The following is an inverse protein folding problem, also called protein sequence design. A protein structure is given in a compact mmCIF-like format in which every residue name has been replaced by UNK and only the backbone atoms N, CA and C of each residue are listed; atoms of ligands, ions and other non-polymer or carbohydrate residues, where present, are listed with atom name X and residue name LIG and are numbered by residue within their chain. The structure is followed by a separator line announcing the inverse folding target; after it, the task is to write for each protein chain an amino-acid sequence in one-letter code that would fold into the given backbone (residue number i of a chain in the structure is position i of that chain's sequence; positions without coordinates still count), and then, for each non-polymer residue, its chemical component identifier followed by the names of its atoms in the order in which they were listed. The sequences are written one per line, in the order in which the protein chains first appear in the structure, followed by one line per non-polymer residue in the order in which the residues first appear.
data_IF_857824956228
#
_entry.id   IF_857824956228
#
_cell.length_a   1.000
_cell.length_b   1.000
_cell.length_c   1.000
_cell.angle_alpha   90.00
_cell.angle_beta   90.00
_cell.angle_gamma   90.00
#
_symmetry.space_group_name_H-M   'P 1'
#
loop_
_entity.id
_entity.type
_entity.pdbx_description
1 polymer ?
#
# COMPACT_ATOMS: atom_id res chain seq x y z
N UNK A 1 52.29 -1.46 77.83
CA UNK A 1 53.22 -3.21 77.50
C UNK A 1 52.13 -3.86 76.58
N UNK A 2 52.97 -3.80 75.33
CA UNK A 2 53.07 -4.93 74.31
C UNK A 2 51.77 -5.52 73.68
N UNK A 3 51.67 -5.72 72.70
CA UNK A 3 52.65 -6.36 71.22
C UNK A 3 51.55 -5.96 70.19
N UNK A 4 52.22 -5.50 69.04
CA UNK A 4 52.25 -6.11 67.88
C UNK A 4 51.46 -7.01 67.13
N UNK A 5 50.65 -6.99 66.10
CA UNK A 5 50.84 -7.98 65.13
C UNK A 5 50.60 -7.02 63.33
N UNK A 6 51.30 -7.15 62.64
CA UNK A 6 50.67 -6.46 61.19
C UNK A 6 49.82 -7.86 61.12
N UNK A 7 49.01 -7.78 59.92
CA UNK A 7 47.96 -8.13 58.87
C UNK A 7 48.25 -7.48 57.87
N UNK A 8 48.26 -7.69 56.51
CA UNK A 8 48.36 -7.23 55.67
C UNK A 8 47.14 -7.61 54.96
N UNK A 9 46.05 -6.83 54.45
CA UNK A 9 45.09 -7.40 53.88
C UNK A 9 45.22 -6.68 52.19
N UNK A 10 45.17 -7.58 51.19
CA UNK A 10 45.60 -7.30 49.73
C UNK A 10 43.86 -6.73 49.26
N UNK A 11 44.17 -5.38 48.80
CA UNK A 11 42.77 -5.15 48.03
C UNK A 11 42.65 -5.74 46.64
N UNK A 12 41.79 -6.45 46.61
CA UNK A 12 41.27 -7.01 45.38
C UNK A 12 40.23 -5.86 44.84
N UNK A 13 40.88 -5.06 43.80
CA UNK A 13 39.88 -4.47 43.18
C UNK A 13 38.98 -4.80 42.37
N UNK A 14 37.62 -5.38 42.35
CA UNK A 14 36.06 -5.92 41.67
C UNK A 14 36.23 -4.56 40.34
N UNK A 15 36.20 -5.02 39.60
CA UNK A 15 36.08 -4.18 38.19
C UNK A 15 34.67 -4.35 37.61
N UNK A 16 34.08 -3.67 38.09
CA UNK A 16 32.47 -3.47 37.46
C UNK A 16 32.96 -3.60 35.77
N UNK A 17 32.55 -4.89 35.71
CA UNK A 17 32.00 -4.88 33.46
C UNK A 17 30.81 -4.34 33.94
N UNK A 18 30.76 -3.45 33.23
CA UNK A 18 29.40 -2.33 32.36
C UNK A 18 29.35 -3.17 31.52
N UNK A 19 28.33 -4.51 31.33
CA UNK A 19 27.57 -4.99 30.02
C UNK A 19 27.01 -3.82 29.51
N UNK A 20 27.81 -3.75 28.64
CA UNK A 20 27.21 -2.82 27.38
C UNK A 20 26.11 -3.40 26.18
N UNK A 21 25.31 -3.88 26.91
CA UNK A 21 23.81 -4.92 26.05
C UNK A 21 23.86 -3.55 24.59
N UNK A 22 25.27 -3.58 24.13
CA UNK A 22 25.12 -3.43 22.78
C UNK A 22 23.82 -4.13 21.80
N UNK A 23 22.35 -4.14 21.87
CA UNK A 23 21.25 -4.22 21.02
C UNK A 23 21.87 -4.67 19.54
N UNK A 24 22.39 -5.80 19.20
CA UNK A 24 23.02 -6.48 17.76
C UNK A 24 21.36 -5.65 17.07
N UNK A 25 21.47 -4.34 16.22
CA UNK A 25 20.15 -4.82 15.49
C UNK A 25 20.64 -5.91 14.32
N UNK A 26 19.84 -6.54 14.27
CA UNK A 26 19.61 -7.92 13.69
C UNK A 26 19.66 -6.87 12.14
N UNK A 27 20.76 -7.50 11.35
CA UNK A 27 20.77 -6.45 9.68
C UNK A 27 19.79 -6.75 9.47
N UNK A 28 18.68 -5.70 8.92
CA UNK A 28 17.62 -5.84 7.94
C UNK A 28 18.25 -6.56 6.90
N UNK A 29 17.50 -7.64 6.44
CA UNK A 29 17.97 -8.54 5.57
C UNK A 29 18.03 -7.56 4.36
N UNK A 30 19.19 -7.48 3.62
CA UNK A 30 19.70 -6.92 2.42
C UNK A 30 18.73 -6.97 1.26
N UNK A 31 17.85 -6.45 0.62
CA UNK A 31 17.14 -6.01 -0.46
C UNK A 31 18.00 -7.23 -1.56
N UNK A 32 17.29 -8.24 -1.65
CA UNK A 32 18.08 -9.19 -2.90
C UNK A 32 18.05 -8.00 -4.22
N UNK A 33 19.50 -7.67 -4.76
CA UNK A 33 19.96 -6.80 -5.84
C UNK A 33 19.63 -7.51 -6.80
N UNK A 34 18.86 -7.50 -7.87
CA UNK A 34 18.20 -8.29 -8.82
C UNK A 34 18.61 -7.19 -10.45
N UNK A 35 18.10 -7.95 -11.50
CA UNK A 35 18.07 -6.40 -12.67
C UNK A 35 16.78 -7.36 -13.57
N UNK A 36 16.54 -5.83 -14.31
CA UNK A 36 16.00 -5.66 -15.27
C UNK A 36 16.81 -5.21 -16.53
N UNK A 37 16.39 -5.62 -17.81
CA UNK A 37 17.09 -5.55 -18.74
C UNK A 37 16.29 -4.65 -20.33
N UNK A 38 16.57 -3.76 -19.77
CA UNK A 38 15.52 -2.45 -20.52
C UNK A 38 16.05 -1.57 -21.48
N UNK A 39 15.90 -1.85 -23.11
CA UNK A 39 16.10 -1.34 -24.34
C UNK A 39 17.91 -1.88 -24.19
N UNK A 40 17.85 -2.64 -23.83
CA UNK A 40 19.64 -3.50 -23.77
C UNK A 40 20.32 -3.42 -22.94
N UNK A 41 19.99 -2.39 -21.96
CA UNK A 41 21.22 -1.99 -21.19
C UNK A 41 20.21 -3.01 -19.54
N UNK A 42 21.38 -2.86 -18.72
CA UNK A 42 21.04 -3.94 -17.51
C UNK A 42 21.12 -2.96 -16.48
N UNK A 43 20.34 -2.79 -15.96
CA UNK A 43 19.90 -2.17 -14.51
C UNK A 43 19.62 -2.48 -13.25
N UNK A 44 20.28 -2.64 -12.22
CA UNK A 44 20.03 -3.54 -10.88
C UNK A 44 19.12 -2.82 -9.84
N UNK A 45 18.28 -3.74 -9.65
CA UNK A 45 17.00 -3.00 -9.08
C UNK A 45 16.87 -3.23 -7.58
N UNK A 46 16.72 -3.06 -6.45
CA UNK A 46 15.97 -3.14 -5.33
C UNK A 46 14.27 -3.63 -5.57
N UNK A 47 14.00 -5.09 -5.23
CA UNK A 47 13.12 -5.39 -5.28
C UNK A 47 12.04 -5.48 -4.23
N UNK A 48 10.65 -4.73 -4.32
CA UNK A 48 9.41 -4.31 -3.15
C UNK A 48 8.76 -5.26 -2.95
N UNK A 49 8.66 -6.28 -2.50
CA UNK A 49 7.51 -7.53 -1.99
C UNK A 49 6.81 -7.34 -1.35
N UNK A 50 6.70 -6.59 0.22
CA UNK A 50 5.57 -6.68 0.97
C UNK A 50 4.80 -5.92 0.47
N UNK A 51 2.96 -5.68 1.22
CA UNK A 51 2.25 -4.56 0.67
C UNK A 51 2.21 -3.76 1.79
N UNK A 52 2.49 -3.69 2.53
CA UNK A 52 3.23 -2.44 3.41
C UNK A 52 4.45 -1.86 2.83
N UNK A 53 5.50 -2.44 2.44
CA UNK A 53 6.57 -1.91 1.92
C UNK A 53 6.29 -1.45 0.51
N UNK A 54 4.98 -1.85 -0.54
CA UNK A 54 4.95 -1.39 -1.38
C UNK A 54 4.43 0.21 -1.12
N UNK A 55 2.84 0.32 -0.59
CA UNK A 55 2.80 1.50 -0.14
C UNK A 55 3.59 2.41 0.50
N UNK A 56 4.62 2.55 1.32
CA UNK A 56 5.44 3.39 2.15
C UNK A 56 6.46 3.31 0.88
N UNK A 57 6.95 2.64 -0.12
CA UNK A 57 8.07 2.92 -0.91
C UNK A 57 8.50 3.97 -1.01
N UNK A 58 8.02 4.93 -2.25
CA UNK A 58 8.82 5.98 -2.55
C UNK A 58 8.99 6.60 -1.76
N UNK A 59 8.59 7.63 -0.56
CA UNK A 59 9.37 8.29 0.03
C UNK A 59 10.50 7.94 1.04
N UNK A 60 10.68 6.52 0.66
CA UNK A 60 12.00 5.73 1.53
C UNK A 60 12.96 5.29 0.30
N UNK A 61 12.64 5.95 -0.91
CA UNK A 61 13.78 5.42 -1.85
C UNK A 61 14.76 6.45 -2.02
N UNK A 62 15.85 6.04 -2.39
CA UNK A 62 16.93 6.52 -3.09
C UNK A 62 16.52 7.45 -4.26
N UNK A 63 17.21 8.34 -4.46
CA UNK A 63 17.53 8.49 -6.21
C UNK A 63 18.16 7.27 -6.75
N UNK A 64 17.11 6.96 -8.13
CA UNK A 64 17.92 6.64 -9.14
C UNK A 64 19.03 6.68 -9.52
N UNK A 65 19.27 6.32 -9.86
CA UNK A 65 20.99 6.47 -11.25
C UNK A 65 20.73 5.47 -12.57
N UNK A 66 21.54 5.64 -13.22
CA UNK A 66 21.37 5.00 -14.49
C UNK A 66 21.95 3.85 -14.67
N UNK A 67 21.99 3.46 -13.70
CA UNK A 67 22.59 2.06 -13.74
C UNK A 67 21.45 1.07 -12.28
N UNK A 68 20.96 1.97 -11.78
CA UNK A 68 20.28 1.52 -10.53
C UNK A 68 18.92 1.90 -10.25
N UNK A 69 17.96 1.25 -10.17
CA UNK A 69 16.63 1.71 -10.01
C UNK A 69 15.77 0.77 -8.82
N UNK A 70 14.48 0.64 -8.49
CA UNK A 70 13.29 0.10 -7.79
C UNK A 70 12.45 -0.69 -8.16
N UNK A 71 12.46 -2.09 -8.08
CA UNK A 71 11.16 -2.36 -8.53
C UNK A 71 10.31 -2.80 -7.81
N UNK A 72 8.49 -2.57 -7.62
CA UNK A 72 7.56 -2.85 -7.04
C UNK A 72 6.88 -3.84 -7.41
N UNK A 73 6.52 -5.24 -7.06
CA UNK A 73 6.32 -6.27 -7.54
C UNK A 73 4.58 -6.67 -7.33
N UNK A 74 3.72 -6.58 -7.79
CA UNK A 74 2.54 -7.31 -7.43
C UNK A 74 2.26 -9.00 -8.07
N UNK A 75 1.31 -9.74 -7.19
CA UNK A 75 1.34 -10.82 -7.44
C UNK A 75 0.55 -11.36 -8.57
N UNK A 76 -0.36 -10.14 -8.86
CA UNK A 76 -1.52 -10.00 -10.00
C UNK A 76 -1.08 -8.87 -10.67
N UNK A 77 -1.48 -8.48 -12.21
CA UNK A 77 -1.93 -7.42 -12.65
C UNK A 77 -2.92 -6.94 -12.06
N UNK A 78 -2.91 -5.47 -12.11
CA UNK A 78 -3.79 -4.55 -11.11
C UNK A 78 -3.83 -3.10 -11.92
N UNK A 79 -4.99 -2.44 -11.23
CA UNK A 79 -4.55 -1.03 -11.52
C UNK A 79 -4.00 -0.62 -10.37
N UNK A 80 -2.26 -0.05 -10.18
CA UNK A 80 -1.86 0.65 -9.02
C UNK A 80 -1.54 1.61 -8.93
N UNK A 81 -1.61 2.58 -7.89
CA UNK A 81 -1.22 3.78 -7.71
C UNK A 81 0.27 3.67 -7.24
N UNK A 82 1.31 4.92 -8.06
CA UNK A 82 2.04 4.93 -7.19
C UNK A 82 2.31 6.74 -6.72
N UNK A 83 2.16 6.53 -5.30
CA UNK A 83 2.40 7.78 -4.92
C UNK A 83 3.88 8.38 -4.54
N UNK A 84 4.08 9.71 -4.48
CA UNK A 84 5.31 10.55 -3.79
C UNK A 84 4.96 11.49 -3.00
N UNK A 85 4.06 11.28 -2.50
CA UNK A 85 4.05 12.26 -1.16
C UNK A 85 4.83 12.21 -0.57
N UNK A 86 5.79 13.13 0.41
CA UNK A 86 7.15 13.47 1.25
C UNK A 86 8.11 11.87 0.38
N UNK A 87 8.35 11.70 -0.73
CA UNK A 87 9.36 11.90 -1.66
C UNK A 87 10.47 12.63 -1.71
N UNK A 88 12.16 12.18 -1.38
CA UNK A 88 13.20 13.03 -1.54
C UNK A 88 13.37 12.98 -3.22
N UNK A 89 12.80 12.40 -3.79
CA UNK A 89 13.17 11.89 -5.19
C UNK A 89 12.18 12.07 -6.40
N UNK A 90 12.57 12.45 -7.89
CA UNK A 90 11.81 12.48 -8.61
C UNK A 90 11.85 10.64 -9.56
N UNK A 91 11.12 10.51 -10.46
CA UNK A 91 11.42 9.48 -11.15
C UNK A 91 10.49 9.16 -12.39
N UNK A 92 11.30 8.25 -13.22
CA UNK A 92 10.30 7.92 -14.04
C UNK A 92 9.28 6.37 -13.81
N UNK A 93 8.64 6.01 -13.94
CA UNK A 93 7.53 4.84 -13.55
C UNK A 93 7.44 4.16 -14.91
N UNK A 94 8.35 2.99 -15.49
CA UNK A 94 7.86 2.27 -16.45
C UNK A 94 7.02 0.81 -15.71
N UNK A 95 5.37 1.42 -16.32
CA UNK A 95 4.76 -0.26 -15.62
C UNK A 95 4.77 -1.29 -16.85
N UNK A 96 5.08 -3.02 -16.25
CA UNK A 96 5.36 -3.68 -16.78
C UNK A 96 4.16 -4.71 -16.61
N UNK A 97 3.53 -5.01 -17.39
CA UNK A 97 2.50 -6.62 -17.38
C UNK A 97 3.37 -8.02 -16.51
N UNK A 98 2.77 -8.96 -16.69
CA UNK A 98 3.66 -10.11 -16.20
C UNK A 98 4.94 -10.59 -16.86
N UNK A 99 4.35 -10.30 -18.21
CA UNK A 99 5.15 -10.97 -19.04
C UNK A 99 6.32 -10.21 -19.73
N UNK A 100 6.61 -8.92 -18.48
CA UNK A 100 7.46 -7.49 -19.14
C UNK A 100 7.02 -6.93 -19.58
N UNK A 101 5.94 -6.76 -20.93
CA UNK A 101 5.62 -5.52 -21.68
C UNK A 101 5.31 -4.46 -21.09
N UNK A 102 5.98 -3.12 -21.42
CA UNK A 102 5.87 -1.64 -21.38
C UNK A 102 4.35 -1.69 -21.16
N UNK A 103 3.33 -1.44 -20.37
CA UNK A 103 1.91 -1.06 -20.56
C UNK A 103 1.60 0.64 -20.58
N UNK A 104 2.66 0.99 -19.62
CA UNK A 104 2.72 2.66 -19.63
C UNK A 104 3.81 3.07 -18.90
N UNK A 105 4.62 4.33 -19.24
CA UNK A 105 5.59 5.21 -18.89
C UNK A 105 5.16 6.27 -18.76
N UNK A 106 5.18 6.59 -17.04
CA UNK A 106 5.11 8.04 -16.61
C UNK A 106 5.86 8.65 -15.59
N UNK A 107 5.80 10.07 -15.14
CA UNK A 107 6.92 11.01 -14.53
C UNK A 107 6.32 10.90 -13.63
N UNK A 108 6.79 10.58 -12.48
CA UNK A 108 6.55 11.13 -11.04
C UNK A 108 7.39 12.04 -10.65
N UNK A 109 6.79 12.86 -10.09
CA UNK A 109 7.38 14.15 -9.53
C UNK A 109 7.36 13.82 -7.82
N UNK A 110 8.74 14.60 -7.38
CA UNK A 110 8.86 14.67 -6.39
C UNK A 110 8.01 15.33 -5.92
N UNK A 111 7.26 14.95 -4.13
CA UNK A 111 5.95 15.75 -3.53
C UNK A 111 5.01 15.46 -4.47
N UNK A 112 4.13 14.40 -5.38
CA UNK A 112 3.62 14.16 -5.75
C UNK A 112 2.57 13.40 -5.42
N UNK A 113 1.01 14.49 -4.93
CA UNK A 113 0.00 13.98 -3.80
C UNK A 113 -1.01 13.20 -4.77
N UNK A 114 -1.17 13.69 -6.30
CA UNK A 114 -1.93 13.16 -7.11
C UNK A 114 -1.17 11.49 -7.44
N UNK A 115 0.15 11.35 -7.46
CA UNK A 115 0.78 10.52 -7.80
C UNK A 115 0.67 9.75 -9.33
N UNK A 116 1.12 8.68 -9.86
CA UNK A 116 0.74 8.25 -11.38
C UNK A 116 -0.14 6.86 -11.13
N UNK A 117 -0.74 6.48 -11.87
CA UNK A 117 -1.35 4.91 -12.33
C UNK A 117 -1.27 4.41 -13.81
N UNK A 118 -1.24 3.59 -14.05
CA UNK A 118 -0.85 2.80 -15.52
C UNK A 118 -2.03 3.05 -15.88
N UNK A 119 -2.52 3.28 -17.38
CA UNK A 119 -3.33 3.09 -18.40
C UNK A 119 -4.17 1.77 -18.23
N UNK A 120 -3.41 0.61 -18.16
CA UNK A 120 -3.70 -0.48 -18.19
C UNK A 120 -3.10 -1.04 -17.01
N UNK A 121 -3.74 -2.43 -16.67
CA UNK A 121 -3.41 -3.11 -15.68
C UNK A 121 -1.86 -3.70 -15.67
N UNK A 122 -1.14 -3.63 -14.81
CA UNK A 122 0.27 -4.28 -14.64
C UNK A 122 0.77 -4.84 -13.05
N UNK A 123 1.69 -5.49 -13.45
CA UNK A 123 2.26 -6.34 -12.33
C UNK A 123 3.53 -5.68 -11.57
N UNK A 124 4.16 -4.49 -12.31
CA UNK A 124 5.37 -4.28 -12.02
C UNK A 124 5.42 -2.58 -12.19
N UNK A 125 5.92 -1.95 -11.47
CA UNK A 125 6.27 -0.47 -11.52
C UNK A 125 7.52 -0.78 -11.63
N UNK A 126 9.06 -0.01 -12.60
CA UNK A 126 10.12 0.10 -12.32
C UNK A 126 10.45 1.48 -12.32
N UNK A 127 10.69 2.20 -11.07
CA UNK A 127 11.50 3.50 -10.87
C UNK A 127 12.23 3.70 -11.17
N UNK A 128 12.85 4.27 -12.54
CA UNK A 128 14.08 5.02 -13.00
C UNK A 128 14.51 6.53 -12.48
N UNK A 129 15.78 6.99 -12.99
CA UNK A 129 15.64 8.24 -13.07
C UNK A 129 15.57 9.18 -14.12
N UNK A 130 15.04 9.92 -13.98
CA UNK A 130 14.08 11.44 -15.24
C UNK A 130 15.10 11.35 -15.87
N UNK A 131 13.84 11.13 -17.11
CA UNK A 131 14.67 10.76 -18.33
C UNK A 131 15.69 9.62 -18.92
N UNK A 132 15.57 9.16 -17.84
CA UNK A 132 16.08 7.73 -18.49
C UNK A 132 15.34 6.63 -19.58
N UNK A 133 13.83 6.43 -19.56
CA UNK A 133 13.36 5.65 -20.14
C UNK A 133 13.80 6.25 -21.69
N UNK A 134 13.54 7.45 -22.30
CA UNK A 134 13.79 8.24 -23.16
C UNK A 134 14.71 8.17 -23.67
N UNK A 135 16.51 8.29 -22.80
CA UNK A 135 17.78 7.72 -23.04
C UNK A 135 18.07 6.78 -23.55
N UNK A 136 16.96 5.25 -22.90
CA UNK A 136 17.24 4.29 -23.56
C UNK A 136 16.70 4.12 -25.05
N UNK A 137 15.45 4.93 -25.50
CA UNK A 137 14.66 4.44 -26.20
C UNK A 137 13.71 3.75 -25.84
N UNK A 138 13.27 3.71 -25.46
CA UNK A 138 11.82 2.87 -25.07
C UNK A 138 10.69 2.87 -25.06
N UNK A 139 9.64 2.38 -25.33
CA UNK A 139 8.10 2.86 -25.24
C UNK A 139 7.25 1.78 -25.18
N UNK A 140 5.98 2.47 -25.12
CA UNK A 140 4.78 1.25 -24.53
C UNK A 140 4.56 0.54 -25.73
N UNK A 141 4.59 -1.16 -25.38
CA UNK A 141 4.74 -2.38 -25.91
C UNK A 141 6.04 -3.03 -26.07
N UNK A 142 7.41 -2.16 -25.90
CA UNK A 142 8.38 -3.11 -25.88
C UNK A 142 8.56 -4.00 -24.72
N UNK A 143 9.60 -4.66 -24.63
CA UNK A 143 10.21 -5.72 -23.64
C UNK A 143 11.39 -5.30 -22.62
N UNK A 144 10.39 -5.36 -21.42
CA UNK A 144 11.61 -5.77 -20.43
C UNK A 144 12.14 -7.06 -19.81
N UNK A 145 13.46 -7.61 -19.87
CA UNK A 145 13.85 -8.57 -19.44
C UNK A 145 14.04 -8.68 -17.90
N UNK A 146 13.02 -9.74 -17.33
CA UNK A 146 12.91 -9.64 -15.82
C UNK A 146 14.04 -11.06 -15.72
N UNK A 147 15.00 -10.44 -14.67
CA UNK A 147 15.78 -11.91 -14.11
C UNK A 147 15.07 -13.07 -13.48
N UNK A 148 15.30 -14.70 -13.61
CA UNK A 148 15.29 -15.33 -13.38
C UNK A 148 14.55 -15.03 -11.56
N UNK A 149 15.45 -14.35 -10.54
CA UNK A 149 15.10 -14.03 -9.34
C UNK A 149 13.43 -13.64 -9.22
N UNK A 150 13.25 -12.41 -9.81
CA UNK A 150 12.20 -11.42 -9.86
C UNK A 150 11.38 -12.61 -10.55
N UNK A 151 11.56 -13.23 -11.45
CA UNK A 151 10.29 -13.93 -11.71
C UNK A 151 9.92 -15.23 -10.93
N UNK A 152 10.90 -15.98 -10.23
CA UNK A 152 10.44 -16.51 -9.08
C UNK A 152 10.38 -15.95 -8.11
N UNK A 153 10.17 -14.34 -7.52
CA UNK A 153 9.45 -14.23 -6.47
C UNK A 153 8.25 -14.22 -6.12
N UNK A 154 7.77 -13.94 -4.95
CA UNK A 154 6.46 -14.32 -4.53
C UNK A 154 5.96 -13.06 -3.72
N UNK A 155 5.33 -11.92 -4.43
CA UNK A 155 5.09 -10.67 -4.15
C UNK A 155 3.88 -11.06 -2.90
N UNK A 156 3.84 -10.33 -1.99
CA UNK A 156 2.60 -10.30 -1.19
C UNK A 156 0.97 -10.25 -1.87
N UNK A 157 0.08 -11.09 -1.97
CA UNK A 157 -1.50 -10.39 -2.03
C UNK A 157 -2.37 -9.79 -1.57
N UNK A 158 -2.96 -8.64 -1.59
CA UNK A 158 -3.94 -7.83 -0.57
C UNK A 158 -4.32 -8.94 -0.10
N UNK A 159 -4.83 -8.23 1.48
CA UNK A 159 -5.45 -8.23 2.69
C UNK A 159 -6.74 -9.06 1.81
N UNK A 160 -7.60 -9.69 2.10
CA UNK A 160 -9.18 -9.96 1.38
C UNK A 160 -9.72 -9.74 2.70
N UNK A 161 -11.48 -9.27 2.71
CA UNK A 161 -12.55 -8.84 3.07
C UNK A 161 -13.36 -9.97 2.57
N UNK A 162 -14.13 -10.80 3.52
CA UNK A 162 -14.99 -11.90 2.84
C UNK A 162 -16.19 -11.32 3.24
N UNK A 163 -17.42 -11.12 2.30
CA UNK A 163 -18.92 -10.81 2.61
C UNK A 163 -19.88 -11.77 2.62
N UNK A 164 -20.20 -12.64 3.17
CA UNK A 164 -21.41 -13.72 3.03
C UNK A 164 -20.55 -14.63 2.04
N UNK A 165 -18.71 -15.00 2.21
CA UNK A 165 -18.37 -16.09 1.09
C UNK A 165 -17.90 -14.93 0.13
N UNK A 166 -18.28 -13.66 -0.68
CA UNK A 166 -17.99 -13.46 -1.71
C UNK A 166 -16.97 -12.32 -1.10
N UNK A 167 -15.29 -12.40 -2.00
CA UNK A 167 -14.45 -12.05 -1.65
C UNK A 167 -13.83 -10.74 -2.47
N UNK A 168 -13.40 -9.58 -1.36
CA UNK A 168 -12.85 -8.54 -2.16
C UNK A 168 -11.36 -8.30 -1.45
N UNK A 169 -10.56 -7.87 -2.26
CA UNK A 169 -9.21 -7.78 -2.41
C UNK A 169 -9.42 -6.32 -1.65
N UNK A 170 -8.52 -6.20 -0.48
CA UNK A 170 -8.59 -4.52 0.22
C UNK A 170 -7.15 -3.90 0.27
N UNK A 171 -7.05 -3.08 -0.07
CA UNK A 171 -5.88 -2.06 0.70
C UNK A 171 -6.25 -1.69 2.01
N UNK A 172 -5.82 -1.50 2.95
CA UNK A 172 -6.20 -1.34 4.02
C UNK A 172 -5.44 0.42 4.40
N UNK A 173 -6.38 1.29 5.19
CA UNK A 173 -6.31 2.49 5.48
C UNK A 173 -6.54 2.57 7.17
N UNK A 174 -5.63 2.41 7.99
CA UNK A 174 -5.64 2.45 8.84
C UNK A 174 -4.85 3.65 10.03
N UNK A 175 -3.99 4.34 9.61
CA UNK A 175 -3.80 5.21 9.95
C UNK A 175 -4.95 6.63 9.33
N UNK A 176 -4.73 7.75 10.45
CA UNK A 176 -5.18 8.74 10.04
C UNK A 176 -5.10 9.45 8.46
N UNK A 177 -3.56 9.55 8.31
CA UNK A 177 -3.33 9.85 7.14
C UNK A 177 -3.79 9.21 5.69
N UNK A 178 -3.68 7.69 5.91
CA UNK A 178 -3.93 6.68 4.68
C UNK A 178 -5.81 6.71 4.68
N UNK A 179 -6.42 7.19 5.77
CA UNK A 179 -7.79 7.40 6.25
C UNK A 179 -8.17 8.66 5.23
N UNK A 180 -7.48 10.16 5.64
CA UNK A 180 -7.78 10.90 4.73
C UNK A 180 -7.43 11.09 3.58
N UNK A 181 -6.14 10.65 2.93
CA UNK A 181 -6.14 10.10 1.66
C UNK A 181 -7.12 9.03 0.63
N UNK A 182 -7.78 7.93 1.41
CA UNK A 182 -7.92 6.73 0.81
C UNK A 182 -7.72 6.90 -0.55
N UNK A 183 -8.93 6.56 -1.85
CA UNK A 183 -8.70 6.16 -3.29
C UNK A 183 -8.64 8.02 -3.83
N UNK A 184 -7.90 9.08 -3.36
CA UNK A 184 -8.44 10.34 -3.74
C UNK A 184 -7.25 10.21 -5.15
N UNK A 185 -7.64 10.33 -6.56
CA UNK A 185 -6.79 10.82 -7.56
C UNK A 185 -6.61 9.44 -8.17
N UNK A 186 -7.65 8.73 -7.83
CA UNK A 186 -7.61 7.09 -8.57
C UNK A 186 -8.98 7.38 -9.60
N UNK A 187 -8.04 7.21 -10.60
CA UNK A 187 -8.95 7.33 -12.30
C UNK A 187 -9.66 5.53 -12.48
N UNK A 188 -9.07 4.67 -11.77
CA UNK A 188 -9.67 3.52 -11.39
C UNK A 188 -9.75 2.49 -10.84
N UNK A 189 -10.60 1.43 -10.68
CA UNK A 189 -10.20 0.95 -9.53
C UNK A 189 -10.16 -0.83 -10.22
N UNK A 190 -9.51 -1.65 -9.96
CA UNK A 190 -9.95 -3.23 -10.44
C UNK A 190 -11.00 -3.59 -9.66
N UNK A 191 -11.70 -4.85 -10.61
CA UNK A 191 -12.97 -5.45 -10.36
C UNK A 191 -12.95 -5.51 -9.25
N UNK A 192 -12.55 -6.51 -8.65
CA UNK A 192 -12.78 -7.13 -6.95
C UNK A 192 -11.54 -6.22 -6.28
N UNK A 193 -10.99 -4.85 -6.48
CA UNK A 193 -10.13 -4.51 -5.60
C UNK A 193 -11.11 -3.09 -4.70
N UNK A 194 -10.41 -3.03 -3.18
CA UNK A 194 -11.14 -2.18 -3.15
C UNK A 194 -10.12 -1.56 -1.94
N UNK A 195 -10.98 -0.87 -0.82
CA UNK A 195 -10.08 -0.06 0.33
C UNK A 195 -10.94 -0.20 1.57
N UNK A 196 -10.32 -0.88 2.68
CA UNK A 196 -11.01 -1.01 3.66
C UNK A 196 -10.34 0.03 5.17
N UNK A 197 -11.31 0.91 5.54
CA UNK A 197 -10.80 1.45 6.47
C UNK A 197 -10.79 0.93 7.45
N UNK A 198 -9.91 0.94 8.64
CA UNK A 198 -10.32 0.42 9.86
C UNK A 198 -9.96 1.70 11.04
N UNK A 199 -10.82 1.82 12.15
CA UNK A 199 -10.73 2.52 12.67
C UNK A 199 -10.58 2.25 14.15
N UNK A 200 -10.06 3.02 15.50
CA UNK A 200 -10.08 2.34 16.56
C UNK A 200 -11.44 1.83 17.56
N UNK A 201 -12.14 2.46 17.30
CA UNK A 201 -13.27 2.25 17.60
C UNK A 201 -14.85 2.73 16.81
N UNK A 202 -15.43 2.36 17.39
CA UNK A 202 -17.40 2.03 16.65
C UNK A 202 -17.62 4.03 17.10
N UNK A 203 -17.82 4.49 16.00
CA UNK A 203 -18.28 5.78 15.73
C UNK A 203 -19.33 6.17 14.53
N UNK A 204 -20.25 7.08 14.80
CA UNK A 204 -20.75 7.32 13.23
C UNK A 204 -19.75 8.24 12.54
N UNK A 205 -19.89 7.78 11.25
CA UNK A 205 -19.07 7.62 9.92
C UNK A 205 -20.06 8.30 8.81
N UNK A 206 -18.89 9.11 8.65
CA UNK A 206 -19.42 10.11 7.37
C UNK A 206 -18.35 10.30 6.17
N UNK A 207 -18.58 9.78 4.91
CA UNK A 207 -17.34 9.69 3.78
C UNK A 207 -18.04 10.89 2.96
N UNK A 208 -17.27 11.18 2.06
CA UNK A 208 -17.13 12.28 1.06
C UNK A 208 -16.20 12.35 0.01
N UNK A 209 -16.83 12.71 -1.26
CA UNK A 209 -16.18 12.27 -2.56
C UNK A 209 -14.97 12.97 -3.21
N UNK A 210 -14.21 13.60 -1.74
CA UNK A 210 -13.15 15.13 -2.37
C UNK A 210 -12.73 14.06 -2.94
N UNK A 211 -11.89 14.56 -4.10
CA UNK A 211 -10.96 14.58 -4.66
C UNK A 211 -10.80 12.51 -5.70
N UNK A 212 -11.84 12.09 -5.65
CA UNK A 212 -12.40 10.58 -5.72
C UNK A 212 -13.44 11.00 -6.96
N UNK A 213 -11.99 9.88 -8.09
CA UNK A 213 -12.75 10.29 -9.40
C UNK A 213 -13.29 9.38 -9.52
N UNK A 214 -13.52 8.29 -9.12
CA UNK A 214 -14.63 7.08 -9.50
C UNK A 214 -15.48 7.01 -8.78
N UNK A 215 -16.71 6.97 -9.11
CA UNK A 215 -17.88 6.34 -8.11
C UNK A 215 -17.80 5.16 -7.09
N UNK A 216 -18.17 4.98 -6.48
CA UNK A 216 -18.17 4.37 -5.30
C UNK A 216 -19.10 3.47 -4.57
N UNK A 217 -19.43 2.38 -4.23
CA UNK A 217 -20.01 1.85 -2.84
C UNK A 217 -19.11 1.96 -1.83
N UNK A 218 -20.03 2.63 -0.81
CA UNK A 218 -19.24 2.87 0.32
C UNK A 218 -20.55 2.10 1.27
N UNK A 219 -19.45 0.89 1.86
CA UNK A 219 -20.12 0.18 2.88
C UNK A 219 -19.61 0.34 4.47
N UNK A 220 -20.47 0.22 5.28
CA UNK A 220 -20.29 0.25 6.38
C UNK A 220 -20.40 -0.73 7.65
N UNK A 221 -19.56 -1.28 8.59
CA UNK A 221 -19.70 -2.52 9.26
C UNK A 221 -19.54 -1.99 10.96
N UNK A 222 -20.00 -2.79 11.48
CA UNK A 222 -19.82 -2.69 12.92
C UNK A 222 -18.44 -3.42 13.48
N UNK A 223 -18.42 -3.78 14.50
CA UNK A 223 -16.58 -3.90 15.20
C UNK A 223 -17.07 -5.29 14.95
N UNK A 224 -17.97 -6.31 15.00
CA UNK A 224 -17.99 -7.54 14.60
C UNK A 224 -18.31 -8.10 13.04
N UNK A 225 -18.14 -7.12 12.86
CA UNK A 225 -18.36 -6.95 11.00
C UNK A 225 -19.92 -7.30 10.49
N UNK A 226 -21.05 -6.64 11.17
CA UNK A 226 -22.44 -6.74 10.76
C UNK A 226 -21.86 -5.34 9.60
N UNK A 227 -22.70 -5.64 8.62
CA UNK A 227 -23.16 -5.06 7.62
C UNK A 227 -24.33 -3.99 7.60
N UNK A 228 -24.08 -2.51 7.98
CA UNK A 228 -25.39 -1.53 8.60
C UNK A 228 -25.87 -1.09 7.17
N UNK A 229 -25.21 -0.48 6.41
CA UNK A 229 -25.58 0.15 4.90
C UNK A 229 -25.08 0.08 4.31
N UNK A 230 -25.07 0.27 2.92
CA UNK A 230 -24.34 0.44 1.20
C UNK A 230 -25.17 1.47 1.19
N UNK A 231 -24.02 2.81 0.68
CA UNK A 231 -24.12 4.22 -0.35
C UNK A 231 -23.89 3.75 -1.43
N UNK A 232 -24.48 4.14 -2.42
CA UNK A 232 -24.31 4.30 -3.84
C UNK A 232 -23.87 5.74 -3.99
N UNK A 233 -22.36 5.90 -4.32
CA UNK A 233 -21.99 7.72 -4.66
C UNK A 233 -22.12 7.93 -6.49
N UNK A 234 -23.25 8.41 -6.26
CA UNK A 234 -22.75 8.80 -7.81
C UNK A 234 -21.65 9.65 -8.59
N UNK A 235 -20.83 9.19 -9.54
CA UNK A 235 -19.94 9.52 -10.82
C UNK A 235 -19.18 10.76 -10.21
N UNK A 236 -17.97 10.81 -10.57
CA UNK A 236 -17.23 11.74 -11.73
C UNK A 236 -17.49 12.73 -11.67
N UNK A 237 -18.64 13.51 -11.39
CA UNK A 237 -18.36 14.95 -11.68
C UNK A 237 -19.02 15.28 -10.17
N UNK A 238 -17.96 14.88 -9.33
CA UNK A 238 -18.01 15.63 -7.98
C UNK A 238 -17.29 16.69 -7.95
N UNK A 239 -17.42 18.20 -8.40
CA UNK A 239 -16.16 19.33 -8.19
C UNK A 239 -15.19 19.19 -7.39
N UNK A 240 -14.03 19.25 -7.94
CA UNK A 240 -12.68 18.97 -6.96
C UNK A 240 -12.48 20.09 -6.02
N UNK A 241 -13.88 20.98 -6.36
CA UNK A 241 -14.15 22.40 -5.00
C UNK A 241 -15.48 22.07 -4.22
N UNK A 242 -16.22 21.02 -3.84
CA UNK A 242 -16.85 21.12 -3.20
C UNK A 242 -18.58 21.13 -4.12
N UNK A 243 -19.80 21.74 -3.20
CA UNK A 243 -19.67 20.79 -1.98
C UNK A 243 -20.05 19.47 -2.01
N UNK A 244 -19.22 18.21 -1.62
CA UNK A 244 -19.33 17.16 -1.36
C UNK A 244 -20.24 16.14 -0.37
N UNK A 245 -21.48 16.15 -1.29
CA UNK A 245 -23.04 15.27 -0.22
C UNK A 245 -22.18 14.28 1.01
N UNK A 246 -22.53 14.08 2.47
CA UNK A 246 -21.85 13.36 3.39
C UNK A 246 -22.72 12.19 3.10
N UNK A 247 -22.10 10.87 2.93
CA UNK A 247 -22.03 9.64 2.85
C UNK A 247 -22.15 8.72 4.39
N UNK A 248 -23.28 9.17 5.09
CA UNK A 248 -23.26 8.53 6.03
C UNK A 248 -23.49 7.42 6.85
N UNK A 249 -23.20 6.45 8.21
CA UNK A 249 -23.37 5.32 8.37
C UNK A 249 -24.59 5.52 9.38
N UNK A 250 -25.30 4.48 8.72
CA UNK A 250 -26.68 3.61 9.59
C UNK A 250 -26.91 3.35 10.83
N UNK A 251 -25.50 4.19 11.59
CA UNK A 251 -25.07 3.47 12.94
C UNK A 251 -23.78 3.58 13.31
N UNK A 252 -23.45 3.04 14.48
CA UNK A 252 -22.17 3.05 14.81
C UNK A 252 -21.05 2.37 13.70
N UNK A 253 -20.01 2.53 13.21
CA UNK A 253 -19.41 1.57 12.62
C UNK A 253 -17.69 2.12 12.71
N UNK A 254 -17.29 0.70 12.62
CA UNK A 254 -15.71 0.94 13.08
C UNK A 254 -14.77 0.15 11.52
N UNK A 255 -15.43 -0.08 10.64
CA UNK A 255 -15.01 -0.93 9.37
C UNK A 255 -15.85 0.24 7.97
N UNK A 256 -15.13 0.40 7.05
CA UNK A 256 -15.67 0.99 5.95
C UNK A 256 -15.24 0.28 4.79
N UNK A 257 -15.71 -0.15 3.66
CA UNK A 257 -15.52 -1.16 3.10
C UNK A 257 -15.97 -0.04 1.64
N UNK A 258 -14.38 0.73 0.62
CA UNK A 258 -15.02 1.25 -0.76
C UNK A 258 -14.66 0.04 -1.38
N UNK A 259 -15.66 -0.10 -2.49
CA UNK A 259 -15.29 -0.70 -4.01
C UNK A 259 -16.16 -0.06 -5.28
N UNK A 260 -15.68 -0.56 -6.35
CA UNK A 260 -16.20 -0.06 -7.72
C UNK A 260 -18.20 0.39 -7.57
N UNK A 261 -18.28 1.04 -8.06
CA UNK A 261 -20.20 1.38 -7.64
C UNK A 261 -20.80 -0.07 -8.63
N UNK A 262 -21.69 -0.53 -7.53
CA UNK A 262 -22.84 -1.62 -7.93
C UNK A 262 -22.05 -2.97 -7.71
N UNK A 263 -20.88 -3.05 -6.87
CA UNK A 263 -20.13 -3.99 -6.57
C UNK A 263 -21.00 -4.68 -5.80
N UNK A 264 -21.22 -4.38 -5.14
CA UNK A 264 -22.16 -4.67 -3.74
C UNK A 264 -23.37 -5.42 -4.42
N UNK A 265 -24.38 -5.26 -5.28
CA UNK A 265 -25.54 -5.42 -5.88
C UNK A 265 -25.01 -6.26 -6.98
N UNK A 266 -24.07 -6.58 -7.79
CA UNK A 266 -23.66 -7.21 -8.42
C UNK A 266 -22.93 -8.80 -8.15
N UNK A 267 -22.49 -8.49 -6.41
CA UNK A 267 -22.21 -9.92 -6.16
C UNK A 267 -23.52 -10.51 -4.86
N UNK A 268 -25.09 -9.80 -5.61
CA UNK A 268 -25.88 -9.81 -4.86
C UNK A 268 -26.06 -9.99 -3.02
N UNK A 269 -24.86 -8.63 -2.70
CA UNK A 269 -24.79 -8.19 -1.06
C UNK A 269 -25.65 -7.59 -0.94
N UNK A 270 -26.43 -6.89 -1.82
CA UNK A 270 -27.45 -5.54 -1.67
C UNK A 270 -28.94 -6.28 -2.71
N UNK A 271 -30.13 -5.85 -2.40
CA UNK A 271 -31.11 -6.14 -3.75
C UNK A 271 -31.47 -5.37 -4.88
N UNK A 272 -32.48 -5.68 -5.72
CA UNK A 272 -32.34 -4.74 -6.51
C UNK A 272 -33.22 -3.56 -6.15
N UNK A 273 -33.41 -3.12 -4.89
CA UNK A 273 -34.03 -2.10 -4.21
C UNK A 273 -33.18 -1.83 -3.19
N UNK A 274 -31.88 -1.64 -3.43
CA UNK A 274 -30.83 -1.40 -2.55
C UNK A 274 -30.63 -1.48 -1.27
N UNK A 275 -31.80 -2.79 -1.08
CA UNK A 275 -31.34 -3.09 0.44
C UNK A 275 -30.52 -4.34 0.53
N UNK A 276 -29.75 -4.30 2.12
CA UNK A 276 -28.92 -5.16 2.53
C UNK A 276 -29.54 -6.93 2.33
N UNK A 277 -29.16 -7.85 1.83
CA UNK A 277 -29.21 -9.15 2.06
C UNK A 277 -29.58 -9.43 3.91
N UNK A 278 -30.37 -9.55 4.58
CA UNK A 278 -30.30 -9.98 5.99
C UNK A 278 -29.21 -10.94 6.38
N UNK A 279 -28.67 -10.56 7.24
CA UNK A 279 -27.60 -11.12 7.95
C UNK A 279 -26.54 -11.04 7.35
N UNK A 280 -26.19 -9.87 6.27
CA UNK A 280 -24.73 -9.50 5.67
C UNK A 280 -23.30 -9.57 6.67
N UNK A 281 -22.53 -10.58 6.74
CA UNK A 281 -21.24 -10.19 7.84
C UNK A 281 -20.22 -10.34 6.83
N UNK A 282 -19.26 -9.56 6.92
CA UNK A 282 -17.71 -9.19 6.48
C UNK A 282 -17.28 -9.59 7.35
N UNK A 283 -15.99 -10.72 7.44
CA UNK A 283 -15.03 -11.15 7.50
C UNK A 283 -13.77 -10.15 7.43
N UNK A 284 -13.65 -9.22 8.85
CA UNK A 284 -12.41 -8.83 9.03
C UNK A 284 -11.30 -9.14 8.59
N UNK A 285 -10.11 -8.63 8.10
CA UNK A 285 -8.68 -9.32 7.59
C UNK A 285 -8.12 -8.50 8.66
N UNK A 286 -6.99 -9.75 9.74
CA UNK A 286 -6.49 -9.21 10.71
C UNK A 286 -5.50 -8.62 11.19
N UNK A 287 -5.06 -8.24 9.43
CA UNK A 287 -4.16 -7.05 9.40
C UNK A 287 -4.92 -5.50 9.68
N UNK A 288 -6.10 -5.37 9.44
CA UNK A 288 -7.13 -4.24 9.74
C UNK A 288 -7.70 -4.01 11.75
N UNK A 289 -6.93 -5.59 12.44
CA UNK A 289 -7.96 -5.43 13.57
C UNK A 289 -6.61 -5.53 14.43
N UNK A 290 -5.18 -5.75 14.20
CA UNK A 290 -4.24 -5.20 14.92
C UNK A 290 -3.23 -4.37 14.38
N UNK A 291 -3.61 -3.40 12.93
CA UNK A 291 -2.94 -1.89 13.13
C UNK A 291 -2.98 -1.49 14.16
N UNK A 292 -1.83 -0.38 13.96
CA UNK A 292 -1.24 0.76 14.81
C UNK A 292 -2.19 1.65 14.04
N UNK A 293 -3.15 2.70 15.23
CA UNK A 293 -4.08 3.29 14.88
C UNK A 293 -3.75 5.12 14.64
N UNK A 294 -2.25 4.66 14.88
CA UNK A 294 -1.59 6.15 15.10
C UNK A 294 -1.26 7.09 13.84
#
# INVERSE_FOLDING_TARGET
MTNYSLLLLALAACGALACDGARRETPTPSAAVTSVTLGGKRIDVTLTLTEKDRRHAVPRLSPATETQGHLLAWPRERFMKIEAENSQAAFDVVFLDKAGTIVDLLPLKQEDEEGVMPRSPAAYALLLAPGQPQKLGVKVGDKAVLSAEILAAKPEELPTMKINGVTANVELAITEAERNHGLMFRPRLSTDDGMLFAYPNEDDRSFWMKNTLIPLDIAFFTADGTLLNVNETPTAAVPRQGPWPPSPSKGAARYVLEMNVGWFKKKGLVDGSGHIVPGSKGEIPPQATKGTYD
#
